data_IF_313810557372
#
_entry.id   IF_313810557372
#
_cell.length_a   1.000
_cell.length_b   1.000
_cell.length_c   1.000
_cell.angle_alpha   90.00
_cell.angle_beta   90.00
_cell.angle_gamma   90.00
#
_symmetry.space_group_name_H-M   'P 1'
#
loop_
_entity.id
_entity.type
_entity.pdbx_description
1 polymer ?
#
# COMPACT_ATOMS: atom_id res chain seq x y z
N UNK A 1 -13.86 1.90 1.33
CA UNK A 1 -13.77 1.29 2.28
C UNK A 1 -12.78 0.09 2.20
N UNK A 2 -13.21 -0.60 0.89
CA UNK A 2 -12.79 -2.17 1.05
C UNK A 2 -11.02 -1.99 0.94
N UNK A 3 -10.73 -0.97 0.14
CA UNK A 3 -8.90 -0.34 0.47
C UNK A 3 -8.42 -0.50 1.36
N UNK A 4 -9.09 0.41 1.87
CA UNK A 4 -8.49 0.94 3.46
C UNK A 4 -8.63 0.00 5.11
N UNK A 5 -9.79 -0.90 4.68
CA UNK A 5 -9.58 -2.19 5.22
C UNK A 5 -8.41 -3.30 5.09
N UNK A 6 -7.77 -3.29 3.50
CA UNK A 6 -6.86 -4.03 3.56
C UNK A 6 -5.24 -3.37 3.87
N UNK A 7 -5.35 -2.42 3.96
CA UNK A 7 -4.40 -1.37 4.39
C UNK A 7 -4.02 -1.83 6.30
N UNK A 8 -5.42 -1.76 7.01
CA UNK A 8 -5.49 -2.07 8.29
C UNK A 8 -5.44 -3.75 8.30
N UNK A 9 -5.64 -4.72 7.16
CA UNK A 9 -5.09 -6.43 7.65
C UNK A 9 -3.76 -6.35 7.19
N UNK A 10 -2.88 -5.80 6.46
CA UNK A 10 -2.04 -6.05 6.13
C UNK A 10 -0.72 -5.24 7.76
N UNK A 11 -0.73 -4.55 7.94
CA UNK A 11 -0.56 -3.66 9.32
C UNK A 11 -0.76 -4.52 10.59
N UNK A 12 -2.34 -5.35 10.55
CA UNK A 12 -2.21 -5.82 12.03
C UNK A 12 -1.58 -7.68 11.34
N UNK A 13 -1.49 -7.89 10.29
CA UNK A 13 -0.68 -9.25 9.75
C UNK A 13 1.17 -8.86 10.34
N UNK A 14 1.50 -7.38 9.63
CA UNK A 14 2.73 -7.10 9.41
C UNK A 14 3.32 -6.97 11.07
N UNK A 15 2.61 -6.66 11.70
CA UNK A 15 2.56 -5.57 12.92
C UNK A 15 2.60 -6.48 14.62
N UNK A 16 1.25 -7.31 14.25
CA UNK A 16 1.01 -8.16 15.48
C UNK A 16 1.03 -9.67 15.12
N UNK A 17 1.05 -9.94 14.52
CA UNK A 17 0.96 -11.57 13.98
C UNK A 17 1.45 -12.13 12.69
N UNK A 18 2.93 -12.22 11.97
CA UNK A 18 3.00 -12.49 11.08
C UNK A 18 2.66 -13.90 10.19
N UNK A 19 2.42 -14.70 11.94
CA UNK A 19 2.16 -16.12 11.58
C UNK A 19 0.73 -16.25 11.20
N UNK A 20 0.04 -15.26 11.74
CA UNK A 20 -1.16 -15.08 11.74
C UNK A 20 -1.88 -15.82 10.58
N UNK A 21 -2.72 -17.09 9.88
CA UNK A 21 -3.37 -17.07 8.45
C UNK A 21 -4.31 -15.73 7.91
N UNK A 22 -4.26 -15.00 6.95
CA UNK A 22 -4.67 -13.94 6.29
C UNK A 22 -6.26 -14.79 5.76
N UNK A 23 -7.44 -14.72 7.00
CA UNK A 23 -8.64 -14.97 6.84
C UNK A 23 -9.63 -14.42 7.14
N UNK A 24 -11.01 -14.25 7.23
CA UNK A 24 -12.32 -13.98 7.49
C UNK A 24 -11.87 -13.86 9.59
N UNK A 25 -11.46 -14.62 9.70
CA UNK A 25 -11.74 -15.48 11.03
C UNK A 25 -10.53 -13.95 11.81
N UNK A 26 -9.33 -14.14 11.28
CA UNK A 26 -8.13 -13.15 12.31
C UNK A 26 -9.02 -12.13 12.13
N UNK A 27 -9.28 -11.21 11.05
CA UNK A 27 -9.57 -9.84 11.19
C UNK A 27 -10.78 -9.45 11.81
N UNK A 28 -11.91 -10.95 12.48
CA UNK A 28 -12.89 -10.18 12.90
C UNK A 28 -13.15 -9.30 14.13
N UNK A 29 -11.92 -9.36 14.95
CA UNK A 29 -11.89 -8.46 16.12
C UNK A 29 -11.40 -6.64 15.91
N UNK A 30 -11.23 -6.33 14.63
CA UNK A 30 -10.95 -5.24 13.93
C UNK A 30 -11.92 -4.87 13.26
N UNK A 31 -12.36 -3.41 13.68
CA UNK A 31 -13.29 -2.53 12.87
C UNK A 31 -12.66 -1.15 11.86
N UNK A 32 -13.28 -1.31 10.93
CA UNK A 32 -12.84 -0.26 9.98
C UNK A 32 -13.76 0.86 9.58
N UNK A 33 -13.41 1.81 10.09
CA UNK A 33 -14.40 3.22 9.98
C UNK A 33 -13.80 4.32 9.30
N UNK A 34 -14.13 4.78 8.48
CA UNK A 34 -13.96 5.97 7.77
C UNK A 34 -15.07 6.79 7.28
N UNK A 35 -15.01 8.36 7.50
CA UNK A 35 -16.11 8.98 6.97
C UNK A 35 -16.42 9.05 5.67
N UNK A 36 -17.79 8.64 4.94
CA UNK A 36 -18.35 8.49 3.56
C UNK A 36 -18.36 9.81 2.98
N UNK A 37 -17.29 9.44 1.67
CA UNK A 37 -17.14 10.81 0.72
C UNK A 37 -15.86 11.27 1.22
N UNK A 38 -15.11 10.61 1.95
CA UNK A 38 -13.48 10.64 2.31
C UNK A 38 -12.55 10.29 1.25
N UNK A 39 -11.38 10.49 0.87
CA UNK A 39 -10.28 9.75 0.31
C UNK A 39 -10.59 8.37 0.46
N UNK A 40 -10.90 7.85 1.31
CA UNK A 40 -10.77 6.05 2.11
C UNK A 40 -12.07 5.69 2.36
N UNK A 41 -13.41 6.19 1.42
CA UNK A 41 -14.45 5.69 1.68
C UNK A 41 -15.56 6.41 0.29
N UNK A 42 -14.72 6.77 -0.68
CA UNK A 42 -15.00 7.46 -2.20
C UNK A 42 -16.40 6.95 -2.54
N UNK A 43 -17.54 8.00 -2.92
CA UNK A 43 -18.65 7.10 -3.39
C UNK A 43 -18.63 7.72 -4.60
N UNK A 44 -19.76 6.76 -5.22
CA UNK A 44 -19.63 6.70 -7.07
C UNK A 44 -20.29 8.18 -7.14
N UNK A 45 -20.02 8.74 -8.28
CA UNK A 45 -18.96 8.50 -9.38
C UNK A 45 -16.93 9.33 -9.00
N UNK A 46 -17.07 9.14 -7.63
CA UNK A 46 -15.68 9.60 -7.69
C UNK A 46 -14.58 8.16 -8.21
N UNK A 47 -13.26 9.07 -8.64
CA UNK A 47 -12.41 7.96 -9.21
C UNK A 47 -11.60 7.57 -8.12
N UNK A 48 -11.34 6.39 -8.37
CA UNK A 48 -10.57 5.31 -7.40
C UNK A 48 -9.57 4.86 -8.25
N UNK A 49 -8.98 5.27 -9.63
CA UNK A 49 -8.01 4.49 -9.93
C UNK A 49 -6.52 4.84 -9.06
N UNK A 50 -5.54 3.96 -9.25
CA UNK A 50 -4.71 3.62 -8.83
C UNK A 50 -4.29 3.94 -7.36
N UNK A 51 -5.37 3.84 -6.14
CA UNK A 51 -6.10 4.13 -5.08
C UNK A 51 -4.50 2.91 -4.17
N UNK A 52 -4.53 1.60 -4.66
CA UNK A 52 -3.58 0.88 -3.81
C UNK A 52 -2.25 1.66 -4.21
N UNK A 53 -1.83 2.19 -5.03
CA UNK A 53 -0.16 2.61 -5.88
C UNK A 53 -0.30 3.72 -4.61
N UNK A 54 -1.24 4.77 -4.67
CA UNK A 54 -0.69 6.17 -4.64
C UNK A 54 -1.58 6.46 -2.69
N UNK A 55 -2.75 5.63 -2.43
CA UNK A 55 -3.26 6.29 -1.52
C UNK A 55 -3.06 5.38 -0.17
N UNK A 56 -3.23 3.87 -1.01
CA UNK A 56 -2.97 2.84 0.48
C UNK A 56 -1.29 2.80 1.36
N UNK A 57 -0.37 3.11 0.58
CA UNK A 57 0.99 3.19 1.26
C UNK A 57 1.07 4.43 2.49
N UNK A 58 0.50 5.17 1.68
CA UNK A 58 0.94 6.70 2.83
C UNK A 58 -0.58 5.97 3.83
N UNK A 59 -1.39 5.28 3.24
CA UNK A 59 -2.41 5.06 4.89
C UNK A 59 -1.70 4.04 5.91
N UNK A 60 -0.55 3.16 5.07
CA UNK A 60 0.04 2.05 6.28
C UNK A 60 1.34 2.97 6.81
N UNK A 61 2.18 3.96 6.08
CA UNK A 61 2.97 5.02 7.07
C UNK A 61 2.04 5.38 7.99
N UNK A 62 0.61 6.01 8.14
CA UNK A 62 0.11 6.61 9.02
C UNK A 62 -0.17 5.47 10.07
N UNK A 63 -0.60 4.13 9.81
CA UNK A 63 -1.10 3.55 10.66
C UNK A 63 -0.03 2.76 11.32
N UNK A 64 1.34 2.50 10.80
CA UNK A 64 2.92 2.25 11.49
C UNK A 64 2.95 3.13 12.58
N UNK A 65 2.77 4.56 11.72
CA UNK A 65 3.45 5.89 13.14
C UNK A 65 2.74 5.48 14.07
N UNK A 66 1.01 5.72 14.51
CA UNK A 66 0.08 5.51 14.93
C UNK A 66 0.39 4.60 15.96
N UNK A 67 0.87 2.99 15.51
CA UNK A 67 1.04 1.96 16.84
C UNK A 67 2.51 2.19 17.09
N UNK A 68 3.64 3.19 16.29
CA UNK A 68 4.78 3.25 17.42
C UNK A 68 4.75 3.42 18.90
N UNK A 69 3.65 4.05 19.22
CA UNK A 69 3.45 4.26 20.73
C UNK A 69 3.38 3.29 21.25
N UNK A 70 3.07 2.44 20.80
CA UNK A 70 2.24 0.42 21.25
C UNK A 70 3.92 -0.59 21.43
N UNK A 71 4.01 -0.26 20.22
CA UNK A 71 5.18 -1.11 19.79
C UNK A 71 6.32 -0.69 19.03
N UNK A 72 7.06 -0.26 19.72
CA UNK A 72 8.10 0.88 18.79
C UNK A 72 9.25 -0.27 18.22
N UNK A 73 9.26 -1.17 18.68
CA UNK A 73 10.48 -2.31 18.02
C UNK A 73 9.73 -3.38 17.08
N UNK A 74 8.05 -2.82 16.90
CA UNK A 74 7.89 -3.64 15.31
C UNK A 74 7.74 -2.78 14.34
N UNK A 75 7.56 -1.49 14.20
CA UNK A 75 7.31 -0.47 13.43
C UNK A 75 8.71 0.18 13.16
N UNK A 76 8.29 -0.26 11.25
CA UNK A 76 9.71 0.85 10.63
C UNK A 76 8.72 2.52 10.75
N UNK A 77 9.66 3.30 10.39
CA UNK A 77 9.56 4.91 9.76
C UNK A 77 8.63 4.96 8.48
N UNK A 78 8.04 5.86 8.41
CA UNK A 78 7.18 6.17 6.85
C UNK A 78 8.74 5.83 5.70
N UNK A 79 8.19 4.90 4.65
CA UNK A 79 8.77 4.70 3.64
C UNK A 79 8.44 5.71 2.72
N UNK A 80 8.65 5.11 1.20
CA UNK A 80 8.58 6.33 -0.12
C UNK A 80 7.12 6.73 0.36
N UNK A 81 6.18 6.26 0.73
CA UNK A 81 4.58 6.61 0.53
C UNK A 81 3.82 6.36 -0.46
N UNK A 82 4.52 5.72 -1.34
CA UNK A 82 3.89 5.74 -2.70
C UNK A 82 4.41 3.91 -3.00
N UNK A 83 3.71 3.52 -4.19
CA UNK A 83 4.02 2.40 -5.18
C UNK A 83 4.90 2.95 -6.39
N UNK A 84 5.92 3.51 -6.34
CA UNK A 84 6.81 4.37 -7.22
C UNK A 84 6.09 3.82 -9.19
N UNK A 85 5.71 4.27 -9.56
CA UNK A 85 5.06 3.91 -11.04
C UNK A 85 5.21 4.85 -11.94
N UNK A 86 5.75 4.72 -13.62
CA UNK A 86 5.79 4.83 -14.67
C UNK A 86 5.13 3.72 -15.72
N UNK A 87 3.68 5.15 -16.11
CA UNK A 87 3.01 4.42 -17.09
C UNK A 87 3.32 5.56 -18.32
N UNK A 88 3.64 4.48 -19.81
CA UNK A 88 3.97 4.66 -20.93
C UNK A 88 3.03 4.38 -22.06
N UNK A 89 2.13 4.79 -22.57
CA UNK A 89 1.23 4.08 -23.46
C UNK A 89 1.36 5.31 -25.13
N UNK A 90 0.80 4.66 -25.66
CA UNK A 90 0.34 5.13 -27.45
C UNK A 90 0.13 4.31 -28.30
N UNK A 91 0.24 4.59 -29.66
CA UNK A 91 0.07 3.87 -30.48
C UNK A 91 1.44 3.90 -30.73
N UNK A 92 2.01 2.33 -31.15
CA UNK A 92 2.76 1.92 -31.64
C UNK A 92 3.22 2.09 -33.16
N UNK A 93 3.95 3.25 -33.32
CA UNK A 93 4.03 3.17 -34.96
C UNK A 93 4.61 2.61 -35.80
N UNK A 94 5.10 1.21 -35.47
CA UNK A 94 5.37 -0.24 -36.33
C UNK A 94 4.53 -0.71 -36.42
N UNK A 95 3.57 -1.21 -35.47
CA UNK A 95 2.20 -2.21 -35.66
C UNK A 95 1.35 -1.28 -35.62
N UNK A 96 1.18 0.02 -35.88
CA UNK A 96 -0.34 0.75 -35.39
C UNK A 96 -1.19 0.24 -34.17
N UNK A 97 -1.02 -0.67 -33.59
CA UNK A 97 -1.49 -1.53 -32.44
C UNK A 97 -1.45 -0.22 -30.81
N UNK A 98 -2.40 0.10 -30.00
CA UNK A 98 -2.23 0.00 -28.68
C UNK A 98 -1.64 0.05 -27.80
N UNK A 99 -0.37 0.34 -27.37
CA UNK A 99 0.28 -0.02 -25.91
C UNK A 99 0.31 0.48 -25.00
N UNK A 100 0.00 -0.01 -23.45
CA UNK A 100 0.25 0.29 -22.67
C UNK A 100 1.91 -0.33 -21.93
N UNK A 101 2.68 -0.21 -21.30
CA UNK A 101 3.63 -0.21 -20.47
C UNK A 101 3.49 0.35 -18.78
N UNK A 102 3.23 0.03 -17.72
CA UNK A 102 3.54 0.09 -16.43
C UNK A 102 4.67 -0.88 -15.92
N UNK A 103 5.44 0.36 -15.19
CA UNK A 103 6.74 -0.67 -14.58
C UNK A 103 6.83 0.19 -13.19
N UNK A 104 6.88 -0.49 -12.42
CA UNK A 104 6.69 0.15 -11.15
C UNK A 104 8.51 0.00 -10.78
N UNK A 105 8.70 0.94 -9.78
CA UNK A 105 10.43 1.05 -9.68
C UNK A 105 10.11 1.15 -8.04
N UNK A 106 11.52 0.50 -7.59
CA UNK A 106 11.64 0.92 -6.10
C UNK A 106 12.05 1.89 -5.48
N UNK A 107 11.69 2.00 -4.00
CA UNK A 107 11.79 3.45 -3.16
C UNK A 107 12.58 3.16 -1.92
N UNK A 108 12.41 4.06 -0.97
CA UNK A 108 13.58 3.58 0.54
C UNK A 108 12.30 2.90 1.04
N UNK A 109 12.82 2.28 2.01
CA UNK A 109 12.13 2.19 3.47
C UNK A 109 12.49 2.90 4.42
N UNK A 110 11.82 2.91 5.55
CA UNK A 110 11.92 3.45 6.71
C UNK A 110 12.72 2.71 7.50
N UNK A 111 13.87 3.37 8.36
CA UNK A 111 14.33 3.00 9.29
C UNK A 111 13.74 2.20 10.65
N UNK A 112 14.06 0.76 10.74
CA UNK A 112 13.75 0.16 12.08
C UNK A 112 14.36 0.94 13.32
N UNK A 113 13.95 0.50 14.64
CA UNK A 113 14.35 0.91 15.92
C UNK A 113 15.97 0.68 15.95
N UNK A 114 16.70 0.14 14.97
CA UNK A 114 17.94 -0.14 15.21
C UNK A 114 18.95 -0.49 14.52
N UNK A 115 18.32 0.05 13.13
CA UNK A 115 18.19 -0.75 11.73
C UNK A 115 17.96 0.13 10.68
N UNK A 116 18.83 0.73 10.12
CA UNK A 116 18.80 1.69 8.81
C UNK A 116 17.43 1.03 7.72
N UNK A 117 17.24 1.76 7.36
CA UNK A 117 15.80 1.74 5.91
C UNK A 117 17.15 0.96 4.73
N UNK A 118 16.57 0.20 4.21
CA UNK A 118 17.12 -0.44 2.92
C UNK A 118 16.66 0.79 1.44
N UNK A 119 17.59 1.05 0.86
CA UNK A 119 17.96 1.62 -0.25
C UNK A 119 16.87 1.13 -1.88
N UNK A 120 15.93 1.65 -2.53
CA UNK A 120 16.16 0.34 -3.60
C UNK A 120 15.49 -0.63 -3.54
N UNK A 121 14.26 -0.35 -2.36
CA UNK A 121 13.59 -1.72 -2.53
C UNK A 121 11.75 -1.51 -2.63
N UNK A 122 11.09 -2.32 -2.56
CA UNK A 122 9.76 -2.08 -2.66
C UNK A 122 8.77 -2.45 -1.56
N UNK A 123 8.32 -1.64 -1.18
CA UNK A 123 7.89 -1.32 0.54
C UNK A 123 6.05 -1.97 0.56
N UNK A 124 5.63 -2.35 1.67
CA UNK A 124 4.32 -2.25 1.70
C UNK A 124 3.43 -3.47 0.65
N UNK A 125 2.60 -2.62 0.23
CA UNK A 125 1.94 -3.19 -0.80
C UNK A 125 1.94 -3.65 -2.22
N UNK A 126 3.16 -4.07 -2.48
CA UNK A 126 3.49 -3.48 -4.09
C UNK A 126 3.96 -5.15 -4.80
N UNK A 127 2.20 -5.37 -4.12
CA UNK A 127 2.20 -6.73 -5.18
C UNK A 127 1.91 -6.42 -6.80
N UNK A 128 3.30 -6.40 -8.03
CA UNK A 128 3.24 -6.08 -9.35
C UNK A 128 3.47 -7.37 -10.65
N UNK A 129 3.23 -8.60 -9.56
CA UNK A 129 3.32 -9.94 -10.74
C UNK A 129 1.78 -9.75 -11.05
N UNK A 130 0.45 -9.00 -11.25
CA UNK A 130 -0.44 -9.31 -12.12
C UNK A 130 -0.94 -7.68 -12.56
N UNK A 131 0.31 -6.70 -12.78
CA UNK A 131 -0.02 -5.77 -13.64
C UNK A 131 0.52 -5.73 -14.94
N UNK A 132 -0.79 -5.91 -15.93
CA UNK A 132 -0.55 -6.21 -17.26
C UNK A 132 0.69 -5.61 -17.65
#
# INVERSE_FOLDING_TARGET
LSAARACVYYVCKAVIDPDLPACAGAYRSVEVYAPEGSILQATYPAAIGNANILTDQRVVDVLLGALYSVVPDRVCAACSGEMNLINIGGIDPATGAYYNYVETYAGGQGAMVDLDGEDGVHTHLTNTRNAP
#
